data_IF_597399328117
#
_entry.id   IF_597399328117
#
_cell.length_a   1.000
_cell.length_b   1.000
_cell.length_c   1.000
_cell.angle_alpha   90.00
_cell.angle_beta   90.00
_cell.angle_gamma   90.00
#
_symmetry.space_group_name_H-M   'P 1'
#
loop_
_entity.id
_entity.type
_entity.pdbx_description
1 polymer ?
#
# COMPACT_ATOMS: atom_id res chain seq x y z
N UNK A 1 8.80 -10.15 -35.18
CA UNK A 1 9.41 -9.76 -34.01
C UNK A 1 9.25 -8.44 -33.54
N UNK A 2 8.40 -8.48 -32.61
CA UNK A 2 8.28 -7.05 -32.03
C UNK A 2 8.79 -7.64 -30.27
N UNK A 3 9.97 -7.26 -30.45
CA UNK A 3 10.38 -7.10 -29.07
C UNK A 3 10.33 -5.86 -28.22
N UNK A 4 9.18 -6.33 -27.44
CA UNK A 4 9.06 -5.07 -26.59
C UNK A 4 10.22 -4.42 -25.85
N UNK A 5 10.58 -3.48 -25.84
CA UNK A 5 11.64 -3.34 -24.98
C UNK A 5 11.50 -2.38 -23.44
N UNK A 6 10.98 -3.00 -22.82
CA UNK A 6 10.57 -2.37 -21.61
C UNK A 6 11.79 -1.20 -21.46
N UNK A 7 10.63 -0.16 -21.30
CA UNK A 7 12.31 1.11 -21.02
C UNK A 7 12.64 0.94 -19.77
N UNK A 8 13.58 1.49 -19.32
CA UNK A 8 14.20 1.71 -18.57
C UNK A 8 13.53 2.13 -16.73
N UNK A 9 12.74 3.34 -17.45
CA UNK A 9 11.48 3.89 -16.67
C UNK A 9 10.49 2.70 -16.26
N UNK A 10 9.97 2.59 -17.22
CA UNK A 10 8.78 1.35 -16.81
C UNK A 10 9.79 0.25 -15.83
N UNK A 11 10.65 -0.10 -15.56
CA UNK A 11 11.57 -1.28 -14.69
C UNK A 11 11.65 -0.92 -13.57
N UNK A 12 12.24 0.45 -13.28
CA UNK A 12 12.31 1.43 -12.15
C UNK A 12 10.83 2.01 -11.60
N UNK A 13 9.81 2.07 -12.34
CA UNK A 13 8.41 1.80 -11.29
C UNK A 13 8.17 1.10 -11.43
N UNK A 14 7.58 -0.33 -12.10
CA UNK A 14 7.48 -1.82 -11.60
C UNK A 14 8.26 -2.11 -9.54
N UNK A 15 9.20 -2.10 -10.13
CA UNK A 15 9.84 -2.13 -8.93
C UNK A 15 9.93 -1.20 -7.26
N UNK A 16 9.48 0.04 -7.86
CA UNK A 16 8.62 0.65 -6.73
C UNK A 16 7.09 0.54 -6.48
N UNK A 17 6.42 -0.36 -6.83
CA UNK A 17 5.16 -0.67 -7.17
C UNK A 17 5.44 -1.70 -6.75
N UNK A 18 6.56 -2.63 -6.75
CA UNK A 18 6.44 -3.85 -5.72
C UNK A 18 6.96 -3.21 -4.14
N UNK A 19 7.66 -2.48 -4.07
CA UNK A 19 8.68 -2.13 -2.58
C UNK A 19 7.38 -1.57 -1.77
N UNK A 20 6.19 -1.00 -2.49
CA UNK A 20 4.88 -0.66 -2.08
C UNK A 20 4.10 -1.70 -1.34
N UNK A 21 4.08 -2.58 -2.72
CA UNK A 21 2.72 -3.66 -2.21
C UNK A 21 3.53 -4.12 -1.22
N UNK A 22 4.72 -4.57 -0.74
CA UNK A 22 5.50 -5.36 0.32
C UNK A 22 5.22 -4.16 1.74
N UNK A 23 5.60 -3.54 1.64
CA UNK A 23 5.25 -2.64 2.89
C UNK A 23 4.03 -2.57 2.91
N UNK A 24 3.26 -2.65 2.28
CA UNK A 24 1.64 -2.36 2.68
C UNK A 24 1.31 -3.37 2.81
N UNK A 25 1.62 -4.81 2.50
CA UNK A 25 1.15 -6.22 3.35
C UNK A 25 1.80 -6.02 4.70
N UNK A 26 3.22 -5.84 5.02
CA UNK A 26 4.14 -5.67 6.11
C UNK A 26 3.11 -5.13 7.00
N UNK A 27 2.70 -3.99 6.57
CA UNK A 27 1.92 -2.97 7.62
C UNK A 27 0.96 -3.64 7.95
N UNK A 28 0.04 -4.00 6.87
CA UNK A 28 -1.38 -4.56 6.98
C UNK A 28 -1.36 -5.82 8.44
N UNK A 29 -0.49 -6.87 7.81
CA UNK A 29 0.22 -8.21 8.99
C UNK A 29 0.38 -7.16 10.59
N UNK A 30 1.20 -5.92 10.76
CA UNK A 30 0.97 -5.57 12.20
C UNK A 30 0.13 -4.96 12.82
N UNK A 31 -0.52 -4.35 11.81
CA UNK A 31 -1.98 -3.83 11.79
C UNK A 31 -3.31 -4.73 12.63
N UNK A 32 -3.15 -6.16 12.11
CA UNK A 32 -4.18 -7.43 12.25
C UNK A 32 -3.66 -7.84 13.87
N UNK A 33 -2.40 -7.60 13.94
CA UNK A 33 -1.50 -8.28 14.88
C UNK A 33 -2.58 -7.20 16.52
N UNK A 34 -2.16 -6.25 15.66
CA UNK A 34 -2.50 -5.16 16.76
C UNK A 34 -3.94 -4.87 16.86
N UNK A 35 -4.90 -5.63 16.00
CA UNK A 35 -6.13 -5.22 16.35
C UNK A 35 -7.00 -6.71 17.74
N UNK A 36 -5.71 -7.73 17.32
CA UNK A 36 -5.79 -8.98 18.19
C UNK A 36 -5.19 -8.69 19.66
N UNK A 37 -4.46 -7.58 19.63
CA UNK A 37 -3.55 -7.61 20.96
C UNK A 37 -4.39 -7.21 22.04
N UNK A 38 -4.64 -7.23 23.18
CA UNK A 38 -5.19 -6.83 24.41
C UNK A 38 -4.80 -5.43 24.90
N UNK A 39 -4.52 -4.35 25.02
CA UNK A 39 -3.86 -3.25 24.91
C UNK A 39 -4.79 -1.78 25.04
N UNK A 40 -4.47 -0.70 25.54
CA UNK A 40 -5.00 0.19 25.82
C UNK A 40 -5.08 1.50 24.52
N UNK A 41 -6.43 2.10 24.37
CA UNK A 41 -6.57 2.99 23.47
C UNK A 41 -5.69 3.71 23.08
N UNK A 42 -4.73 4.16 23.93
CA UNK A 42 -3.77 5.27 23.76
C UNK A 42 -2.43 4.67 23.17
N UNK A 43 -2.49 3.45 24.12
CA UNK A 43 -1.30 3.06 23.56
C UNK A 43 -1.46 1.87 21.84
N UNK A 44 -3.07 2.12 21.10
CA UNK A 44 -3.34 1.43 20.21
C UNK A 44 -2.92 2.55 19.21
N UNK A 45 -3.29 4.08 19.06
CA UNK A 45 -3.38 4.96 17.92
C UNK A 45 -1.68 5.14 18.51
N UNK A 46 -0.94 5.55 19.27
CA UNK A 46 0.84 5.32 19.30
C UNK A 46 1.22 3.97 18.46
N UNK A 47 0.75 2.91 18.79
CA UNK A 47 1.27 1.96 17.35
C UNK A 47 0.85 1.79 16.01
N UNK A 48 -0.32 2.11 16.25
CA UNK A 48 -0.67 2.25 14.56
C UNK A 48 -0.03 3.35 13.95
N UNK A 49 0.48 4.61 14.45
CA UNK A 49 1.30 5.73 14.29
C UNK A 49 3.03 5.24 14.14
N UNK A 50 3.23 4.49 14.66
CA UNK A 50 4.23 4.30 14.41
C UNK A 50 4.91 2.90 13.54
N UNK A 51 3.66 1.87 13.17
CA UNK A 51 3.39 0.91 12.26
C UNK A 51 3.64 2.41 10.76
N UNK A 52 2.75 2.74 10.75
CA UNK A 52 3.00 4.20 9.31
C UNK A 52 4.33 4.29 9.65
N UNK A 53 4.80 4.76 10.24
CA UNK A 53 6.41 5.41 9.86
C UNK A 53 7.35 4.70 9.71
N UNK A 54 7.10 3.42 10.22
CA UNK A 54 8.40 2.26 9.93
C UNK A 54 7.79 1.49 8.80
N UNK A 55 6.83 1.70 7.84
CA UNK A 55 6.79 0.57 6.71
C UNK A 55 6.08 1.39 5.63
N UNK A 56 5.30 2.45 5.81
CA UNK A 56 4.51 3.80 4.49
C UNK A 56 5.51 4.54 4.55
N UNK A 57 5.92 5.31 5.37
CA UNK A 57 6.05 6.79 5.18
C UNK A 57 7.58 6.91 4.07
N UNK A 58 8.15 5.86 4.55
CA UNK A 58 9.52 5.85 2.88
C UNK A 58 9.33 5.84 1.68
N UNK A 59 7.91 5.33 1.62
CA UNK A 59 7.39 4.70 0.45
C UNK A 59 6.20 5.84 -0.41
N UNK A 60 6.14 7.35 0.65
CA UNK A 60 5.33 8.35 0.14
C UNK A 60 3.93 7.61 -0.03
N UNK A 61 3.54 6.72 1.49
CA UNK A 61 2.31 5.82 1.47
C UNK A 61 1.55 6.77 3.18
N UNK A 62 0.39 7.21 2.96
CA UNK A 62 -0.44 7.60 3.85
C UNK A 62 -0.94 6.14 4.74
N UNK A 63 -1.21 6.54 5.62
CA UNK A 63 -2.24 5.28 6.60
C UNK A 63 -3.29 6.14 7.36
N UNK A 64 -4.86 5.93 7.17
CA UNK A 64 -6.20 6.69 7.30
C UNK A 64 -6.47 5.47 7.96
N UNK A 65 -6.86 6.04 8.91
CA UNK A 65 -7.48 5.41 10.26
C UNK A 65 -9.47 5.63 10.74
N UNK A 66 -9.97 4.98 10.62
CA UNK A 66 -11.62 5.06 10.10
C UNK A 66 -12.28 4.14 11.19
N UNK A 67 -12.26 4.58 12.14
CA UNK A 67 -13.35 4.49 13.65
C UNK A 67 -14.91 4.26 12.66
N UNK A 68 -15.44 3.19 12.83
CA UNK A 68 -17.01 3.38 12.43
C UNK A 68 -17.81 2.97 13.56
N UNK A 69 -19.16 3.54 13.70
CA UNK A 69 -19.91 3.52 14.72
C UNK A 69 -20.52 2.25 15.04
N UNK A 70 -20.27 1.34 15.21
CA UNK A 70 -20.20 -0.49 14.88
C UNK A 70 -18.72 -0.69 16.02
N UNK A 71 -17.97 0.46 16.36
CA UNK A 71 -16.38 -0.16 17.17
C UNK A 71 -15.69 -0.59 16.17
N UNK A 72 -15.67 -0.83 14.72
CA UNK A 72 -14.34 -1.31 14.27
C UNK A 72 -13.69 -0.26 13.69
N UNK A 73 -12.81 -1.09 13.47
CA UNK A 73 -11.87 0.17 13.00
C UNK A 73 -10.99 -0.74 11.59
N UNK A 74 -11.28 0.13 10.66
CA UNK A 74 -10.70 0.03 9.26
C UNK A 74 -9.56 0.75 9.30
N UNK A 75 -8.85 0.45 8.25
CA UNK A 75 -7.29 0.87 7.85
C UNK A 75 -6.86 0.69 6.53
N UNK A 76 -6.89 2.24 5.81
CA UNK A 76 -6.40 2.52 4.54
C UNK A 76 -5.09 2.69 4.08
N UNK A 77 -4.29 2.38 3.00
CA UNK A 77 -3.71 2.39 2.55
C UNK A 77 -3.45 3.16 1.48
N UNK A 78 -3.17 4.80 1.43
CA UNK A 78 -2.88 5.25 0.16
C UNK A 78 -1.78 5.40 -0.21
N UNK A 79 -1.20 5.61 -1.50
CA UNK A 79 -0.38 6.44 -2.14
C UNK A 79 0.07 7.47 -2.47
N UNK A 80 0.73 8.34 -2.02
CA UNK A 80 0.55 9.88 -1.66
C UNK A 80 0.89 10.27 -3.33
N UNK A 81 -0.44 10.93 -4.03
CA UNK A 81 0.11 11.50 -5.26
C UNK A 81 1.36 12.76 -5.34
N UNK A 82 2.45 11.88 -5.59
CA UNK A 82 3.40 13.06 -6.32
C UNK A 82 3.21 13.65 -7.90
N UNK A 83 2.29 13.93 -8.16
CA UNK A 83 1.35 15.20 -9.05
C UNK A 83 1.48 14.59 -10.33
N UNK A 84 2.52 13.78 -11.26
CA UNK A 84 2.61 13.52 -12.23
C UNK A 84 2.82 11.98 -12.55
N UNK A 85 2.63 10.77 -11.94
CA UNK A 85 3.01 9.22 -11.73
C UNK A 85 1.55 9.00 -11.15
N UNK A 86 0.53 9.60 -11.15
CA UNK A 86 -0.53 9.18 -10.94
C UNK A 86 -1.44 8.99 -12.17
N UNK A 87 -1.63 9.15 -13.22
CA UNK A 87 -2.11 8.67 -14.36
C UNK A 87 -1.62 7.76 -15.21
N UNK A 88 -0.11 7.17 -14.75
CA UNK A 88 -0.04 5.52 -15.05
C UNK A 88 -0.74 4.33 -14.37
N UNK A 89 -0.42 5.04 -12.92
CA UNK A 89 -0.94 3.95 -11.68
C UNK A 89 -2.36 3.75 -11.79
N UNK A 90 -3.20 4.64 -12.30
CA UNK A 90 -4.55 4.18 -12.57
C UNK A 90 -5.08 3.61 -13.91
N UNK A 91 -3.91 4.10 -14.53
CA UNK A 91 -4.07 3.72 -15.74
C UNK A 91 -4.13 1.99 -15.87
N UNK A 92 -2.86 1.55 -14.79
CA UNK A 92 -2.40 0.10 -14.52
C UNK A 92 -4.24 -0.87 -14.08
N UNK A 93 -4.35 -0.26 -12.68
CA UNK A 93 -5.35 -0.68 -12.05
C UNK A 93 -6.47 -0.35 -12.72
N UNK A 94 -7.10 -0.03 -13.81
CA UNK A 94 -8.33 0.49 -14.96
C UNK A 94 -7.91 -0.62 -15.85
N UNK A 95 -6.39 -1.27 -16.45
CA UNK A 95 -6.33 -1.78 -17.62
C UNK A 95 -6.28 -3.25 -16.83
N UNK A 96 -6.33 -3.95 -16.03
CA UNK A 96 -6.25 -5.09 -14.84
C UNK A 96 -7.58 -5.02 -14.20
N UNK A 97 -8.03 -4.64 -13.71
CA UNK A 97 -9.17 -4.38 -12.81
C UNK A 97 -8.95 -5.39 -11.54
N UNK A 98 -7.58 -4.60 -10.99
CA UNK A 98 -7.09 -4.57 -9.85
C UNK A 98 -7.36 -6.04 -9.36
N UNK A 99 -7.23 -7.04 -10.52
CA UNK A 99 -6.63 -8.42 -10.60
C UNK A 99 -4.53 -8.36 -11.10
N UNK A 100 -4.23 -8.98 -10.42
CA UNK A 100 -2.73 -9.40 -10.51
C UNK A 100 -2.76 -10.11 -11.46
N UNK A 101 -1.83 -9.46 -12.76
CA UNK A 101 -2.20 -10.23 -14.31
C UNK A 101 -1.29 -11.78 -13.70
N UNK A 102 -1.85 -12.91 -13.75
CA UNK A 102 -1.31 -14.34 -13.45
C UNK A 102 -0.16 -14.38 -14.86
N UNK A 103 0.95 -14.63 -14.49
CA UNK A 103 1.74 -14.79 -15.41
C UNK A 103 1.61 -16.04 -15.88
N UNK A 104 0.90 -16.49 -17.05
CA UNK A 104 0.60 -17.47 -18.17
C UNK A 104 2.07 -18.10 -18.48
N UNK A 105 2.56 -19.38 -18.27
CA UNK A 105 3.61 -19.81 -19.11
C UNK A 105 3.17 -20.49 -20.38
#
# INVERSE_FOLDING_TARGET
MNSEVRNEFDVKYEDRIQKIREAAAAATKQLDQLRSATIAPEAFDAQVARIAEQNLYRYGCDLIVQRTADGATRFLIEVQSTGKRYDLIKSFFHRHNGLIPTADA
#
